data_IF_735382533318
#
_entry.id   IF_735382533318
#
_cell.length_a   1.000
_cell.length_b   1.000
_cell.length_c   1.000
_cell.angle_alpha   90.00
_cell.angle_beta   90.00
_cell.angle_gamma   90.00
#
_symmetry.space_group_name_H-M   'P 1'
#
loop_
_entity.id
_entity.type
_entity.pdbx_description
1 polymer ?
#
# COMPACT_ATOMS: atom_id res chain seq x y z
N UNK A 1 -4.74 21.30 6.37
CA UNK A 1 -3.47 20.65 6.44
C UNK A 1 -2.36 22.03 5.75
N UNK A 2 -1.08 22.50 6.40
CA UNK A 2 -0.21 23.03 5.48
C UNK A 2 1.08 22.31 5.55
N UNK A 3 1.26 22.08 4.66
CA UNK A 3 2.46 20.60 4.76
C UNK A 3 3.72 21.49 4.74
N UNK A 4 3.61 22.70 5.12
CA UNK A 4 5.28 23.07 5.61
C UNK A 4 5.00 22.96 6.82
N UNK A 5 4.29 23.38 7.65
CA UNK A 5 4.00 23.48 8.88
C UNK A 5 4.82 21.90 9.72
N UNK A 6 3.20 21.02 9.03
CA UNK A 6 3.89 19.00 9.34
C UNK A 6 5.13 19.10 9.18
N UNK A 7 5.58 19.24 8.24
CA UNK A 7 7.10 18.48 7.91
C UNK A 7 8.12 19.95 8.46
N UNK A 8 7.83 21.05 8.80
CA UNK A 8 8.83 22.41 9.09
C UNK A 8 9.94 22.20 8.43
N UNK A 9 9.15 22.89 7.07
CA UNK A 9 9.96 22.99 5.85
C UNK A 9 9.41 24.65 5.81
N UNK A 10 10.82 25.43 5.66
CA UNK A 10 10.76 27.29 5.99
C UNK A 10 10.33 27.67 4.33
N UNK A 11 10.60 26.86 3.35
CA UNK A 11 10.39 27.34 1.76
C UNK A 11 10.28 25.80 0.92
N UNK A 12 9.69 26.05 -0.05
CA UNK A 12 9.53 25.00 -1.24
C UNK A 12 10.51 25.88 -2.79
N UNK A 13 10.48 25.37 -3.57
CA UNK A 13 11.48 26.17 -4.44
C UNK A 13 10.09 26.49 -5.78
N UNK A 14 9.16 25.98 -5.78
CA UNK A 14 8.05 25.88 -6.41
C UNK A 14 6.83 25.09 -5.85
N UNK A 15 5.34 25.87 -6.22
CA UNK A 15 3.90 25.07 -5.73
C UNK A 15 4.17 23.35 -6.49
N UNK A 16 4.76 22.91 -7.28
CA UNK A 16 4.92 21.67 -7.74
C UNK A 16 5.65 20.56 -6.96
N UNK A 17 7.26 21.30 -6.21
CA UNK A 17 7.82 20.59 -5.22
C UNK A 17 6.85 20.80 -4.21
N UNK A 18 6.37 21.53 -3.64
CA UNK A 18 5.33 21.38 -2.87
C UNK A 18 4.06 20.56 -2.97
N UNK A 19 3.60 20.14 -3.58
CA UNK A 19 2.44 19.40 -4.23
C UNK A 19 3.15 17.86 -4.40
N UNK A 20 4.06 17.62 -5.10
CA UNK A 20 4.64 16.51 -4.69
C UNK A 20 4.97 15.81 -3.10
N UNK A 21 5.71 16.78 -2.34
CA UNK A 21 5.69 16.52 -1.27
C UNK A 21 4.43 16.22 0.41
N UNK A 22 3.62 17.27 -0.12
CA UNK A 22 2.28 16.81 0.39
C UNK A 22 1.42 15.17 -0.36
N UNK A 23 1.72 15.13 -1.46
CA UNK A 23 0.93 13.70 -1.81
C UNK A 23 1.75 12.94 -1.37
N UNK A 24 3.49 12.87 -1.12
CA UNK A 24 3.98 11.81 -0.05
C UNK A 24 3.90 11.95 1.13
N UNK A 25 3.37 13.04 1.65
CA UNK A 25 3.09 12.87 3.05
C UNK A 25 1.80 12.00 3.24
N UNK A 26 1.09 13.05 2.39
CA UNK A 26 -0.90 11.74 2.16
C UNK A 26 -0.41 10.53 2.31
N UNK A 27 0.25 10.23 1.40
CA UNK A 27 0.13 8.69 0.94
C UNK A 27 0.70 8.04 2.31
N UNK A 28 1.91 8.31 2.99
CA UNK A 28 2.55 7.99 3.86
C UNK A 28 1.62 7.96 5.22
N UNK A 29 1.04 9.35 5.60
CA UNK A 29 -0.28 9.11 6.56
C UNK A 29 -1.01 7.84 6.28
N UNK A 30 -1.96 8.12 5.03
CA UNK A 30 -3.03 7.36 4.73
C UNK A 30 -2.25 5.62 4.89
N UNK A 31 -1.10 5.55 4.66
CA UNK A 31 -0.60 3.73 5.15
C UNK A 31 -0.40 3.88 6.23
N UNK A 32 -0.33 4.53 7.10
CA UNK A 32 0.02 4.63 8.73
C UNK A 32 -1.40 4.27 9.49
N UNK A 33 -2.68 5.37 8.73
CA UNK A 33 -3.69 4.55 9.02
C UNK A 33 -4.48 3.09 8.32
N UNK A 34 -4.47 2.99 7.50
CA UNK A 34 -4.49 1.60 6.90
C UNK A 34 -3.89 0.51 7.63
N UNK A 35 -2.78 0.71 8.58
CA UNK A 35 -1.69 -0.38 9.02
C UNK A 35 -2.49 -0.84 10.39
N UNK A 36 -2.91 0.47 11.17
CA UNK A 36 -3.70 0.43 12.22
C UNK A 36 -4.79 -0.18 11.98
N UNK A 37 -5.94 0.28 11.21
CA UNK A 37 -7.22 -0.33 10.90
C UNK A 37 -6.97 -2.56 10.84
N UNK A 38 -5.88 -2.62 9.82
CA UNK A 38 -5.41 -3.68 9.43
C UNK A 38 -5.19 -4.64 10.80
N UNK A 39 -4.46 -4.03 11.60
CA UNK A 39 -3.84 -4.99 13.14
C UNK A 39 -4.74 -5.38 13.07
N UNK A 40 -5.81 -5.49 13.81
CA UNK A 40 -6.83 -6.63 14.56
C UNK A 40 -6.47 -7.80 13.23
N UNK A 41 -6.42 -7.64 12.16
CA UNK A 41 -6.69 -9.05 11.15
C UNK A 41 -5.60 -9.58 10.96
N UNK A 42 -4.00 -8.67 11.71
CA UNK A 42 -2.57 -9.73 11.65
C UNK A 42 -2.19 -9.47 10.02
N UNK A 43 -3.08 -8.20 9.11
CA UNK A 43 -2.85 -8.14 7.74
C UNK A 43 -2.05 -6.58 8.10
N UNK A 44 -0.91 -6.94 6.96
CA UNK A 44 0.15 -6.04 6.25
C UNK A 44 -1.13 -5.12 5.19
N UNK A 45 -0.52 -3.63 5.31
CA UNK A 45 -1.31 -3.19 3.74
C UNK A 45 -0.73 -3.85 2.05
N UNK A 46 0.01 -4.87 2.34
CA UNK A 46 0.96 -4.76 1.52
C UNK A 46 -0.14 -6.51 0.88
N UNK A 47 -0.38 -7.21 2.17
CA UNK A 47 -1.00 -8.35 2.11
C UNK A 47 -2.54 -8.12 1.46
N UNK A 48 -2.78 -7.32 2.34
CA UNK A 48 -4.39 -6.59 1.90
C UNK A 48 -4.27 -6.27 0.60
N UNK A 49 -3.61 -6.07 -0.30
CA UNK A 49 -3.65 -5.08 -1.61
C UNK A 49 -3.46 -6.61 -2.27
N UNK A 50 -3.26 -7.50 -1.68
CA UNK A 50 -3.06 -8.83 -2.89
C UNK A 50 -4.74 -9.37 -2.73
N UNK A 51 -4.60 -9.33 -1.70
CA UNK A 51 -6.35 -9.81 -1.47
C UNK A 51 -6.93 -8.69 -2.07
N UNK A 52 -7.15 -7.57 -2.04
CA UNK A 52 -7.86 -6.47 -2.92
C UNK A 52 -8.16 -7.58 -4.50
N UNK A 53 -6.94 -7.51 -4.94
CA UNK A 53 -6.51 -8.05 -6.08
C UNK A 53 -7.83 -9.42 -6.40
N UNK A 54 -6.73 -10.54 -5.86
CA UNK A 54 -7.19 -11.74 -5.69
C UNK A 54 -9.34 -11.50 -5.57
N UNK A 55 -9.86 -10.68 -4.65
CA UNK A 55 -11.44 -10.27 -4.52
C UNK A 55 -11.79 -9.88 -5.78
N UNK A 56 -11.34 -9.49 -7.01
CA UNK A 56 -11.53 -8.68 -7.81
C UNK A 56 -11.60 -9.63 -9.29
N UNK A 57 -10.69 -10.81 -8.65
CA UNK A 57 -10.64 -12.07 -10.10
C UNK A 57 -11.48 -13.56 -9.62
N UNK A 58 -12.12 -13.52 -8.06
CA UNK A 58 -13.08 -14.51 -7.09
C UNK A 58 -14.51 -15.02 -8.52
N UNK A 59 -14.61 -15.19 -9.11
CA UNK A 59 -14.25 -17.03 -8.50
C UNK A 59 -12.84 -17.70 -9.23
N UNK A 60 -12.28 -16.73 -10.28
CA UNK A 60 -11.09 -17.69 -11.26
C UNK A 60 -10.07 -17.18 -10.37
N UNK A 61 -9.20 -17.75 -11.49
CA UNK A 61 -7.72 -17.70 -10.55
C UNK A 61 -6.91 -16.57 -11.72
N UNK A 62 -5.47 -15.94 -10.64
CA UNK A 62 -4.95 -15.50 -11.28
C UNK A 62 -3.45 -15.54 -10.86
N UNK A 63 -2.64 -15.58 -12.35
CA UNK A 63 -1.43 -15.84 -12.67
C UNK A 63 -0.21 -14.86 -11.23
N UNK A 64 0.63 -15.24 -10.64
CA UNK A 64 1.30 -14.55 -9.20
C UNK A 64 2.07 -13.21 -10.33
N UNK A 65 2.50 -13.44 -11.45
CA UNK A 65 3.02 -12.53 -12.59
C UNK A 65 2.07 -11.37 -12.62
N UNK A 66 0.83 -11.61 -12.99
CA UNK A 66 -0.31 -10.70 -12.67
C UNK A 66 -0.70 -9.80 -11.42
N UNK A 67 -0.49 -10.84 -10.25
CA UNK A 67 -0.78 -9.92 -9.09
C UNK A 67 0.37 -8.86 -8.60
N UNK A 68 1.68 -9.42 -9.29
CA UNK A 68 2.63 -8.49 -9.01
C UNK A 68 2.70 -7.22 -9.64
N UNK A 69 2.39 -7.47 -11.43
CA UNK A 69 1.98 -6.28 -12.09
C UNK A 69 0.82 -5.48 -11.76
N UNK A 70 -0.20 -5.77 -10.32
CA UNK A 70 -1.34 -4.82 -10.55
C UNK A 70 -0.97 -4.33 -8.73
N UNK A 71 0.19 -4.48 -8.66
CA UNK A 71 0.37 -4.37 -6.87
C UNK A 71 1.21 -2.92 -7.25
N UNK A 72 0.50 -1.98 -5.72
CA UNK A 72 0.49 -0.77 -5.87
C UNK A 72 2.31 -0.40 -5.60
N UNK A 73 2.89 -1.22 -4.89
CA UNK A 73 4.45 -1.09 -4.48
C UNK A 73 4.82 -2.48 -5.44
N UNK A 74 5.52 -2.49 -6.35
CA UNK A 74 6.37 -3.43 -7.17
C UNK A 74 7.50 -4.16 -6.32
N UNK A 75 7.22 -5.26 -5.60
CA UNK A 75 8.22 -6.00 -5.32
C UNK A 75 8.73 -7.51 -5.47
N UNK A 76 9.79 -7.78 -5.43
CA UNK A 76 10.43 -9.12 -5.58
C UNK A 76 9.32 -10.23 -5.12
N UNK A 77 9.15 -9.84 -3.74
CA UNK A 77 8.79 -10.99 -3.11
C UNK A 77 7.59 -11.50 -2.66
N UNK A 78 6.34 -11.07 -4.01
CA UNK A 78 4.89 -11.32 -3.64
C UNK A 78 4.45 -12.98 -3.80
N UNK A 79 5.41 -13.46 -3.91
CA UNK A 79 5.15 -14.85 -3.84
C UNK A 79 5.24 -15.31 -2.21
N UNK A 80 6.29 -15.01 -1.48
CA UNK A 80 6.44 -15.51 -0.13
C UNK A 80 5.46 -14.49 0.51
N UNK A 81 5.06 -13.46 0.06
CA UNK A 81 3.66 -12.36 0.71
C UNK A 81 2.27 -13.76 0.39
N UNK A 82 2.10 -14.22 -0.53
CA UNK A 82 1.00 -15.14 -0.39
C UNK A 82 1.03 -16.37 0.27
N UNK A 83 2.28 -16.82 0.44
CA UNK A 83 2.55 -18.56 1.05
C UNK A 83 2.01 -17.49 2.31
N UNK A 84 2.46 -16.97 3.10
CA UNK A 84 1.84 -15.96 3.99
C UNK A 84 0.25 -16.12 4.30
N UNK A 85 -0.46 -15.61 3.51
CA UNK A 85 -1.73 -15.59 3.31
C UNK A 85 -2.27 -16.79 2.90
N UNK A 86 -1.33 -17.73 2.60
CA UNK A 86 -2.18 -19.89 2.43
C UNK A 86 -2.11 -20.22 3.87
N UNK A 87 -0.85 -19.57 4.76
CA UNK A 87 -0.86 -20.25 6.12
C UNK A 87 -2.08 -19.21 7.28
N UNK A 88 -2.26 -18.23 6.61
CA UNK A 88 -3.27 -17.35 7.39
C UNK A 88 -4.94 -17.95 6.85
N UNK A 89 -4.75 -18.87 5.64
CA UNK A 89 -6.03 -19.56 5.33
C UNK A 89 -7.36 -18.51 4.66
N UNK A 90 -6.42 -17.43 4.30
CA UNK A 90 -6.89 -16.15 3.35
C UNK A 90 -6.69 -16.31 2.34
N UNK A 91 -6.41 -17.19 1.35
CA UNK A 91 -6.15 -17.79 0.50
C UNK A 91 -6.03 -18.83 -0.34
#
# INVERSE_FOLDING_TARGET
MEIDREIQQKKFDNDRHRARVNLLFTASWLTGEMKTFLEPYDITPKQFNILRILRGQHPGTVAIEEVRGRMIDRMSDVSRIIDRLVQKELV
#
